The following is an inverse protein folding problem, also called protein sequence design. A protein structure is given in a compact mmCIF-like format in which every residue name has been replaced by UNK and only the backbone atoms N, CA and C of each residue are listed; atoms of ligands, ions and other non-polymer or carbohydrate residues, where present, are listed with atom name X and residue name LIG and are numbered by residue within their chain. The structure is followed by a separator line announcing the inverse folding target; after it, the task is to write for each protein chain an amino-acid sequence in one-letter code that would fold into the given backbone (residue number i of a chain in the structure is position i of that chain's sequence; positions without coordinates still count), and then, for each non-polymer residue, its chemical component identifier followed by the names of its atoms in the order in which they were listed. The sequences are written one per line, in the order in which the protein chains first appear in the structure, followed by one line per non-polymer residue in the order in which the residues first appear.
data_IF_508263120015
#
_entry.id   IF_508263120015
#
_cell.length_a   1.000
_cell.length_b   1.000
_cell.length_c   1.000
_cell.angle_alpha   90.00
_cell.angle_beta   90.00
_cell.angle_gamma   90.00
#
_symmetry.space_group_name_H-M   'P 1'
#
loop_
_entity.id
_entity.type
_entity.pdbx_description
1 polymer ?
#
# COMPACT_ATOMS: atom_id res chain seq x y z
N UNK A 1 -11.58 8.53 -0.01
CA UNK A 1 -10.43 7.90 -0.55
C UNK A 1 -10.20 6.70 -0.79
N UNK A 2 -10.29 6.10 -2.21
CA UNK A 2 -9.93 5.00 -2.64
C UNK A 2 -8.22 4.25 -2.57
N UNK A 3 -8.21 2.98 -2.81
CA UNK A 3 -6.94 2.26 -2.96
C UNK A 3 -5.84 3.04 -3.82
N UNK A 4 -6.26 3.54 -5.42
CA UNK A 4 -5.48 4.37 -6.30
C UNK A 4 -5.19 5.31 -5.86
N UNK A 5 -5.59 6.02 -4.63
CA UNK A 5 -5.55 7.26 -4.88
C UNK A 5 -4.05 7.43 -3.49
N UNK A 6 -4.87 6.43 -2.64
CA UNK A 6 -3.28 6.19 -1.80
C UNK A 6 -2.21 6.05 -1.98
N UNK A 7 -2.47 4.63 -3.40
CA UNK A 7 -0.81 4.28 -3.79
C UNK A 7 0.16 5.44 -4.93
N UNK A 8 -1.19 6.60 -5.24
CA UNK A 8 -0.65 7.61 -6.30
C UNK A 8 -0.14 8.18 -5.18
N UNK A 9 -0.28 8.64 -3.61
CA UNK A 9 0.04 9.65 -3.20
C UNK A 9 1.77 8.87 -2.67
N UNK A 10 1.58 7.65 -2.27
CA UNK A 10 2.93 6.60 -2.03
C UNK A 10 4.18 6.99 -2.90
N UNK A 11 3.73 6.96 -4.02
CA UNK A 11 4.54 6.79 -5.26
C UNK A 11 5.19 8.41 -5.38
N UNK A 12 4.16 9.25 -5.35
CA UNK A 12 4.82 10.75 -5.45
C UNK A 12 5.63 11.46 -4.51
N UNK A 13 5.71 10.59 -3.52
CA UNK A 13 6.57 10.49 -1.80
C UNK A 13 8.06 10.21 -2.38
N UNK A 14 7.82 8.98 -3.72
CA UNK A 14 9.12 8.48 -3.49
C UNK A 14 9.19 7.65 -2.94
N UNK A 15 8.45 6.51 -2.11
CA UNK A 15 8.35 5.62 -1.32
C UNK A 15 8.62 4.49 -2.09
N UNK A 16 9.77 3.41 -2.03
CA UNK A 16 9.63 2.17 -2.42
C UNK A 16 8.87 1.33 -2.17
N UNK A 17 8.23 0.17 -2.70
CA UNK A 17 7.69 -0.82 -2.22
C UNK A 17 8.79 -1.74 -1.32
N UNK A 18 9.15 -1.03 -0.37
CA UNK A 18 9.32 -2.10 0.73
C UNK A 18 9.16 -2.53 2.00
N UNK A 19 9.66 -3.24 3.07
CA UNK A 19 8.52 -3.41 4.22
C UNK A 19 8.17 -2.60 4.73
N UNK A 20 9.00 -1.76 5.19
CA UNK A 20 8.90 -0.31 5.87
C UNK A 20 7.33 0.05 5.33
N UNK A 21 7.79 0.52 3.99
CA UNK A 21 6.35 1.25 3.14
C UNK A 21 5.03 0.37 3.26
N UNK A 22 5.26 -1.09 3.03
CA UNK A 22 3.69 -1.78 3.55
C UNK A 22 3.40 -1.56 5.16
N UNK A 23 4.34 -1.16 6.23
CA UNK A 23 4.01 -1.28 7.18
C UNK A 23 2.84 0.50 7.27
N UNK A 24 3.65 1.20 7.13
CA UNK A 24 2.80 2.41 7.34
C UNK A 24 1.43 2.50 6.13
N UNK A 25 1.97 1.95 4.86
CA UNK A 25 0.25 1.72 4.19
C UNK A 25 -0.50 0.97 5.07
N UNK A 26 -0.31 -0.31 5.61
CA UNK A 26 -1.21 -0.90 6.06
C UNK A 26 -2.00 -0.04 7.74
N UNK A 27 -0.92 1.16 8.10
CA UNK A 27 -1.74 1.42 9.13
C UNK A 27 -2.56 2.89 8.57
N UNK A 28 -2.12 3.50 8.03
CA UNK A 28 -3.18 4.42 6.87
C UNK A 28 -4.63 3.26 6.54
N UNK A 29 -4.22 2.64 5.49
CA UNK A 29 -5.82 1.62 5.83
C UNK A 29 -6.28 1.29 6.81
N UNK A 30 -5.73 0.92 7.72
CA UNK A 30 -6.12 0.71 9.32
C UNK A 30 -7.20 1.99 9.75
N UNK A 31 -6.89 3.33 9.63
CA UNK A 31 -7.21 4.50 10.23
C UNK A 31 -8.98 4.66 9.24
N UNK A 32 -8.48 4.18 7.68
CA UNK A 32 -9.49 4.15 6.89
C UNK A 32 -10.55 3.35 7.15
N UNK A 33 -10.68 2.11 7.96
CA UNK A 33 -11.53 1.18 8.29
C UNK A 33 -11.57 0.21 6.98
N UNK A 34 -10.41 0.38 6.47
CA UNK A 34 -10.62 -0.63 5.01
C UNK A 34 -10.42 -2.61 5.38
N UNK A 35 -9.90 -2.53 6.80
CA UNK A 35 -9.07 -3.86 6.94
C UNK A 35 -9.53 -3.85 8.41
N UNK A 36 -10.66 -5.28 7.89
CA UNK A 36 -10.91 -6.30 8.97
C UNK A 36 -9.78 -6.56 10.50
N UNK A 37 -10.52 -6.63 11.51
CA UNK A 37 -9.40 -6.82 12.23
C UNK A 37 -8.87 -8.59 12.49
N UNK A 38 -7.74 -8.66 12.83
CA UNK A 38 -7.35 -9.88 12.29
C UNK A 38 -6.81 -10.25 10.89
N UNK A 39 -6.76 -9.57 9.61
CA UNK A 39 -6.43 -9.88 8.51
C UNK A 39 -5.06 -8.57 8.24
N UNK A 40 -5.00 -8.27 9.09
CA UNK A 40 -3.80 -7.33 8.78
C UNK A 40 -2.65 -7.72 7.78
N UNK A 41 -2.03 -8.64 8.04
CA UNK A 41 -1.33 -9.77 7.62
C UNK A 41 -1.48 -9.98 6.17
N UNK A 42 -2.72 -10.38 5.74
CA UNK A 42 -3.18 -11.05 4.50
C UNK A 42 -3.76 -9.63 3.98
N UNK A 43 -3.76 -8.24 4.14
CA UNK A 43 -3.92 -7.18 3.80
C UNK A 43 -2.94 -6.60 3.23
N UNK A 44 -1.97 -6.76 4.20
CA UNK A 44 -0.09 -6.68 3.90
C UNK A 44 0.43 -6.85 3.24
N UNK A 45 -0.04 -8.24 2.30
CA UNK A 45 0.79 -8.97 1.32
C UNK A 45 0.50 -8.83 0.04
N UNK A 46 -1.23 -8.51 0.17
CA UNK A 46 -1.95 -8.15 -1.40
C UNK A 46 -1.67 -6.94 -1.60
N UNK A 47 -1.24 -5.86 -0.18
CA UNK A 47 -1.07 -4.71 -0.97
C UNK A 47 0.20 -4.11 -1.70
N UNK A 48 1.08 -4.90 -0.92
CA UNK A 48 2.87 -5.05 -0.70
C UNK A 48 3.09 -5.24 -2.63
N UNK A 49 2.32 -6.44 -2.85
CA UNK A 49 2.08 -7.42 -3.94
C UNK A 49 1.58 -6.08 -5.29
N UNK A 50 0.48 -5.49 -5.14
CA UNK A 50 -0.12 -4.41 -5.86
C UNK A 50 0.26 -3.23 -5.88
N UNK A 51 0.68 -2.97 -4.81
CA UNK A 51 1.88 -1.74 -4.95
C UNK A 51 3.65 -1.46 -5.63
N UNK A 52 3.90 -2.85 -5.31
CA UNK A 52 4.93 -3.27 -6.27
C UNK A 52 4.69 -3.58 -8.05
N UNK A 53 3.66 -3.97 -8.61
CA UNK A 53 3.18 -3.87 -9.82
C UNK A 53 2.88 -2.68 -10.50
N UNK A 54 2.06 -1.56 -9.68
CA UNK A 54 2.10 -0.34 -9.91
C UNK A 54 3.36 0.98 -9.96
N UNK A 55 4.22 0.27 -8.84
CA UNK A 55 5.77 1.02 -8.95
C UNK A 55 6.40 0.45 -10.45
N UNK A 56 6.51 -0.88 -10.30
CA UNK A 56 7.16 -1.91 -12.10
C UNK A 56 6.56 -0.85 -13.13
N UNK A 57 5.37 -1.05 -13.33
CA UNK A 57 4.71 -0.31 -14.22
C UNK A 57 5.32 1.03 -15.07
N UNK A 58 5.46 2.07 -13.49
CA UNK A 58 6.23 3.50 -14.07
C UNK A 58 7.44 3.43 -13.66
N UNK A 59 8.04 2.81 -14.04
CA UNK A 59 9.53 2.38 -13.98
C UNK A 59 9.81 2.64 -15.56
N UNK A 60 8.96 2.40 -16.62
CA UNK A 60 9.43 2.54 -17.50
C UNK A 60 9.14 3.87 -18.28
#
# INVERSE_FOLDING_TARGET
MGLDEALQDFFKKGMKPEDSTGSELVEELKKLNFIAEGAEEMYKTAFLAEYLRYFEARKK
#
